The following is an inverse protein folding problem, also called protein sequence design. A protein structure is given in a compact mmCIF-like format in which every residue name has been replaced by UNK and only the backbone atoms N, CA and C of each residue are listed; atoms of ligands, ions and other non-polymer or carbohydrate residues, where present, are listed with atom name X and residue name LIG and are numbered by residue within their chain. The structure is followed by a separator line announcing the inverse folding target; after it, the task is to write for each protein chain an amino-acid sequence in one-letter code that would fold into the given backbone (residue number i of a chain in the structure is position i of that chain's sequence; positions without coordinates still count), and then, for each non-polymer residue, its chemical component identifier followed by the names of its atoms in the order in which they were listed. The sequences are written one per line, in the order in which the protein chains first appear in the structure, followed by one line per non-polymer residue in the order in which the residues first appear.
data_IF_714686903242
#
_entry.id   IF_714686903242
#
_cell.length_a   1.000
_cell.length_b   1.000
_cell.length_c   1.000
_cell.angle_alpha   90.00
_cell.angle_beta   90.00
_cell.angle_gamma   90.00
#
_symmetry.space_group_name_H-M   'P 1'
#
loop_
_entity.id
_entity.type
_entity.pdbx_description
1 polymer ?
#
# COMPACT_ATOMS: atom_id res chain seq x y z
N UNK A 1 -8.53 3.57 10.78
CA UNK A 1 -9.40 3.91 10.13
C UNK A 1 -8.53 5.18 8.51
N UNK A 2 -9.24 4.17 7.25
CA UNK A 2 -8.54 4.88 6.13
C UNK A 2 -9.75 5.47 4.69
N UNK A 3 -8.96 6.00 4.29
CA UNK A 3 -10.24 7.02 3.00
C UNK A 3 -9.33 7.04 1.67
N UNK A 4 -9.30 6.65 1.03
CA UNK A 4 -9.21 7.63 -0.36
C UNK A 4 -9.63 8.59 -0.80
N UNK A 5 -9.10 9.66 -0.59
CA UNK A 5 -9.38 11.05 -1.15
C UNK A 5 -8.80 11.06 -2.43
N UNK A 6 -7.98 10.85 -3.30
CA UNK A 6 -7.80 10.75 -4.64
C UNK A 6 -6.33 9.71 -4.79
N UNK A 7 -6.53 9.24 -5.92
CA UNK A 7 -5.31 7.97 -6.57
C UNK A 7 -4.28 9.25 -6.74
N UNK A 8 -4.73 10.10 -7.59
CA UNK A 8 -3.41 11.48 -8.07
C UNK A 8 -3.14 10.59 -9.50
N UNK A 9 -3.91 9.73 -9.99
CA UNK A 9 -3.92 8.46 -11.37
C UNK A 9 -4.49 9.18 -12.57
N UNK A 10 -4.93 9.94 -13.13
CA UNK A 10 -5.70 10.61 -13.81
C UNK A 10 -5.98 11.99 -13.70
N UNK A 11 -5.81 12.57 -14.58
CA UNK A 11 -6.00 14.34 -15.26
C UNK A 11 -7.64 14.37 -14.91
N UNK A 12 -8.32 13.63 -15.05
CA UNK A 12 -9.85 13.78 -15.23
C UNK A 12 -10.12 14.13 -13.62
N UNK A 13 -10.94 15.41 -12.91
CA UNK A 13 -11.35 16.17 -12.32
C UNK A 13 -10.19 17.27 -12.08
N UNK A 14 -9.22 17.36 -11.79
CA UNK A 14 -8.13 18.25 -11.75
C UNK A 14 -8.12 19.54 -12.77
N UNK A 15 -8.40 20.47 -11.87
CA UNK A 15 -8.51 21.71 -12.94
C UNK A 15 -7.66 22.85 -12.46
N UNK A 16 -6.57 23.31 -13.79
CA UNK A 16 -5.66 24.77 -13.20
C UNK A 16 -6.80 26.02 -12.74
N UNK A 17 -5.91 26.92 -12.37
CA UNK A 17 -6.34 27.96 -12.20
C UNK A 17 -6.72 28.93 -13.66
N UNK A 18 -5.12 28.64 -14.62
CA UNK A 18 -4.68 29.24 -15.63
C UNK A 18 -4.56 28.20 -16.34
N UNK A 19 -4.36 28.51 -17.78
CA UNK A 19 -3.95 27.32 -18.52
C UNK A 19 -2.46 27.48 -18.98
N UNK A 20 -1.49 28.22 -18.17
CA UNK A 20 0.31 28.00 -17.78
C UNK A 20 -0.03 26.87 -17.36
N UNK A 21 -0.64 26.35 -16.03
CA UNK A 21 -0.80 25.47 -15.46
C UNK A 21 -1.30 23.69 -15.96
N UNK A 22 0.01 23.17 -16.01
CA UNK A 22 -0.14 21.74 -17.06
C UNK A 22 -0.13 20.58 -16.15
N UNK A 23 -0.94 19.22 -16.41
CA UNK A 23 -1.53 18.39 -15.61
C UNK A 23 -1.44 17.55 -15.94
N UNK A 24 -0.04 15.95 -16.18
CA UNK A 24 -0.30 15.21 -16.64
C UNK A 24 -0.63 14.09 -15.99
N UNK A 25 -1.22 12.85 -16.59
CA UNK A 25 -0.96 11.22 -15.53
C UNK A 25 0.58 10.90 -15.82
N UNK A 26 1.47 10.23 -15.25
CA UNK A 26 2.17 9.31 -15.29
C UNK A 26 2.50 7.80 -14.66
N UNK A 27 3.31 7.22 -15.47
CA UNK A 27 3.78 6.08 -14.07
C UNK A 27 4.73 6.15 -14.27
N UNK A 28 5.55 5.93 -12.93
CA UNK A 28 6.49 5.99 -12.53
C UNK A 28 6.71 4.22 -12.06
N UNK A 29 7.66 3.47 -12.74
CA UNK A 29 8.01 2.35 -12.34
C UNK A 29 8.20 1.76 -10.77
N UNK A 30 8.73 3.12 -10.62
CA UNK A 30 9.15 3.04 -8.65
C UNK A 30 8.16 2.81 -7.79
N UNK A 31 7.03 3.65 -8.36
CA UNK A 31 5.36 4.10 -7.56
C UNK A 31 4.58 3.03 -7.72
N UNK A 32 4.97 2.59 -9.15
CA UNK A 32 4.41 1.20 -9.82
C UNK A 32 4.58 0.27 -9.31
N UNK A 33 5.95 -0.09 -8.47
CA UNK A 33 6.58 -0.82 -7.66
C UNK A 33 5.75 -1.29 -6.14
N UNK A 34 4.78 -0.04 -5.66
CA UNK A 34 4.77 0.39 -4.40
C UNK A 34 3.31 0.72 -4.47
N UNK A 35 2.85 0.16 -5.94
CA UNK A 35 0.97 0.04 -5.51
C UNK A 35 0.02 1.28 -5.84
N UNK A 36 0.84 2.58 -5.89
CA UNK A 36 0.43 3.64 -6.61
C UNK A 36 -0.13 3.49 -8.18
N UNK A 37 -0.59 3.76 -8.43
CA UNK A 37 -1.27 3.26 -9.49
C UNK A 37 -1.39 4.32 -10.32
N UNK A 38 -0.38 5.02 -11.27
CA UNK A 38 -0.48 6.37 -11.50
C UNK A 38 0.08 7.65 -10.53
N UNK A 39 0.23 8.15 -11.18
CA UNK A 39 1.03 9.77 -10.53
C UNK A 39 0.31 11.16 -11.31
N UNK A 40 0.23 12.03 -10.75
CA UNK A 40 -0.15 13.68 -11.39
C UNK A 40 1.60 14.42 -11.45
N UNK A 41 2.24 14.67 -12.64
CA UNK A 41 2.94 15.83 -13.02
C UNK A 41 2.30 16.80 -12.88
N UNK A 42 2.70 17.53 -12.29
CA UNK A 42 1.84 19.20 -12.35
C UNK A 42 3.27 20.21 -12.49
N UNK A 43 3.19 20.96 -13.45
CA UNK A 43 3.61 22.06 -13.87
C UNK A 43 2.95 23.14 -13.21
N UNK A 44 3.52 23.77 -12.50
CA UNK A 44 2.17 24.52 -11.32
C UNK A 44 3.63 26.14 -11.38
N UNK A 45 2.95 26.95 -12.42
CA UNK A 45 3.77 28.34 -11.84
C UNK A 45 3.46 29.63 -10.76
N UNK A 46 4.36 30.26 -10.63
CA UNK A 46 3.87 30.97 -9.58
C UNK A 46 2.93 31.76 -9.28
N UNK A 47 1.89 31.97 -8.25
CA UNK A 47 0.52 32.08 -7.81
C UNK A 47 -0.66 31.86 -8.24
N UNK A 48 -0.13 30.32 -9.10
CA UNK A 48 -1.11 29.56 -9.51
C UNK A 48 -1.47 28.29 -8.59
N UNK A 49 -3.04 28.06 -9.12
CA UNK A 49 -3.32 26.71 -8.70
C UNK A 49 -3.96 25.46 -9.22
N UNK A 50 -4.19 24.72 -8.59
CA UNK A 50 -4.91 23.45 -9.13
C UNK A 50 -5.82 22.64 -7.68
N UNK A 51 -6.14 22.37 -8.52
CA UNK A 51 -7.64 21.38 -7.39
C UNK A 51 -8.63 20.66 -7.97
N UNK A 52 -9.42 20.20 -7.57
CA UNK A 52 -10.57 18.89 -7.61
C UNK A 52 -11.48 19.18 -6.44
N UNK A 53 -13.07 18.70 -7.43
CA UNK A 53 -14.40 19.60 -6.97
C UNK A 53 -14.57 17.43 -6.57
N UNK A 54 -14.71 17.75 -5.14
CA UNK A 54 -15.29 15.92 -5.29
C UNK A 54 -17.13 16.06 -4.81
N UNK A 55 -17.83 15.18 -5.88
CA UNK A 55 -19.63 15.22 -5.90
C UNK A 55 -19.80 13.75 -6.25
N UNK A 56 -19.72 13.04 -5.59
CA UNK A 56 -20.15 13.34 -3.97
C UNK A 56 -19.01 13.71 -3.32
N UNK A 57 -19.55 13.76 -1.76
CA UNK A 57 -18.48 14.92 -1.16
C UNK A 57 -17.28 13.46 -0.58
N UNK A 58 -16.50 13.42 -0.12
CA UNK A 58 -15.49 12.14 0.65
C UNK A 58 -15.86 12.27 2.05
N UNK A 59 -16.27 11.75 2.55
CA UNK A 59 -16.37 10.87 4.14
C UNK A 59 -14.99 10.69 4.78
N UNK A 60 -14.87 11.11 5.39
CA UNK A 60 -13.26 11.11 6.11
C UNK A 60 -13.67 11.26 7.68
N UNK A 61 -14.85 10.82 8.11
CA UNK A 61 -15.02 11.14 9.40
C UNK A 61 -14.33 9.74 9.78
N UNK A 62 -13.36 10.25 11.03
CA UNK A 62 -12.57 9.21 11.74
C UNK A 62 -11.00 8.98 11.74
N UNK A 63 -10.81 9.82 10.20
CA UNK A 63 -9.29 10.31 10.12
C UNK A 63 -9.02 11.31 10.50
N UNK A 64 -7.88 11.54 10.71
CA UNK A 64 -7.02 13.28 11.27
C UNK A 64 -6.07 13.81 10.99
N UNK A 65 -5.15 12.67 9.74
CA UNK A 65 -4.06 12.97 9.20
C UNK A 65 -5.06 13.10 7.16
N UNK A 66 -4.25 13.53 6.70
CA UNK A 66 -4.22 13.63 4.93
C UNK A 66 -2.72 13.59 4.69
N UNK A 67 -2.43 12.33 4.33
CA UNK A 67 -0.96 11.89 4.20
C UNK A 67 -0.77 11.87 2.25
N UNK A 68 0.32 12.37 1.60
CA UNK A 68 0.55 12.11 0.18
C UNK A 68 2.28 12.79 0.46
N UNK A 69 2.71 12.06 -0.78
CA UNK A 69 3.85 11.82 -1.50
C UNK A 69 4.14 12.93 -2.21
N UNK A 70 5.47 13.89 -2.35
CA UNK A 70 5.56 14.57 -3.25
C UNK A 70 7.41 14.61 -3.56
N UNK A 71 7.19 14.20 -4.96
CA UNK A 71 8.63 14.41 -5.78
C UNK A 71 8.70 15.56 -6.35
N UNK A 72 9.96 16.04 -6.48
CA UNK A 72 10.37 17.29 -7.27
C UNK A 72 11.55 17.01 -8.34
N UNK A 73 11.49 17.44 -9.59
CA UNK A 73 12.56 16.54 -10.61
C UNK A 73 13.66 17.44 -10.39
N UNK A 74 13.48 18.73 -10.20
CA UNK A 74 14.33 19.49 -9.69
C UNK A 74 14.81 20.62 -8.84
N UNK A 75 16.07 21.22 -8.29
CA UNK A 75 15.71 22.70 -7.29
C UNK A 75 16.87 21.87 -5.91
N UNK A 76 17.74 22.89 -5.67
CA UNK A 76 18.97 23.03 -4.89
C UNK A 76 17.99 24.07 -2.87
N UNK A 77 16.79 24.39 -3.54
CA UNK A 77 16.48 25.14 -2.16
C UNK A 77 15.20 24.95 -2.12
N UNK A 78 14.40 24.89 -1.08
CA UNK A 78 13.04 24.61 -0.52
C UNK A 78 12.21 25.63 -1.00
N UNK A 79 11.46 25.80 -1.84
CA UNK A 79 9.88 26.19 -2.45
C UNK A 79 8.87 25.78 -1.41
N UNK A 80 7.72 26.10 -1.08
CA UNK A 80 6.80 26.39 -0.65
C UNK A 80 5.69 26.20 -1.46
N UNK A 81 4.99 24.97 -1.08
CA UNK A 81 4.16 24.24 -1.78
C UNK A 81 3.04 24.85 -0.69
N UNK A 82 1.55 24.98 -0.59
CA UNK A 82 0.27 25.05 0.13
C UNK A 82 -0.69 24.30 -0.15
N UNK A 83 -1.24 23.69 0.23
CA UNK A 83 -2.53 22.69 0.06
C UNK A 83 -4.02 23.17 1.16
N UNK A 84 -4.90 23.75 0.68
CA UNK A 84 -6.34 23.92 0.97
C UNK A 84 -7.31 22.74 0.63
N UNK A 85 -8.11 22.45 1.88
CA UNK A 85 -8.88 21.35 2.02
C UNK A 85 -10.25 22.47 2.23
N UNK A 86 -11.17 21.68 1.64
CA UNK A 86 -12.84 22.60 1.65
C UNK A 86 -13.33 21.41 2.13
N UNK A 87 -14.55 21.88 3.07
CA UNK A 87 -15.67 21.45 3.31
C UNK A 87 -16.97 22.08 2.83
N UNK A 88 -17.56 22.60 1.62
CA UNK A 88 -18.10 22.89 1.34
C UNK A 88 -17.77 24.59 1.12
N UNK A 89 -18.32 25.72 2.01
CA UNK A 89 -17.16 27.22 1.82
C UNK A 89 -16.38 27.15 2.81
N UNK A 90 -16.45 26.09 3.81
CA UNK A 90 -15.34 26.27 4.66
C UNK A 90 -13.82 25.90 4.13
N UNK A 91 -12.87 26.56 4.49
CA UNK A 91 -11.79 25.81 3.99
C UNK A 91 -10.42 26.29 5.15
N UNK A 92 -9.35 25.42 4.98
CA UNK A 92 -7.78 25.10 6.14
C UNK A 92 -6.70 25.33 4.97
N UNK A 93 -5.87 26.11 4.93
CA UNK A 93 -4.79 26.32 3.83
C UNK A 93 -3.59 26.14 4.91
N UNK A 94 -2.74 25.05 4.68
CA UNK A 94 -1.62 24.09 4.84
C UNK A 94 -0.55 24.62 4.19
N UNK A 95 0.91 25.13 4.97
CA UNK A 95 2.15 26.02 4.22
C UNK A 95 3.11 24.24 4.68
N UNK A 96 3.72 24.10 3.27
CA UNK A 96 4.74 22.93 3.25
C UNK A 96 5.99 22.85 2.75
N UNK A 97 6.77 22.64 3.80
CA UNK A 97 8.49 23.19 2.85
C UNK A 97 9.17 22.46 2.08
N UNK A 98 9.21 22.23 0.99
CA UNK A 98 9.32 21.01 0.28
C UNK A 98 10.82 20.62 0.14
N UNK A 99 11.09 19.32 0.55
CA UNK A 99 12.43 18.88 0.18
C UNK A 99 13.27 18.45 -0.83
N UNK A 100 14.16 18.61 -1.25
CA UNK A 100 14.85 18.61 -3.06
C UNK A 100 15.02 17.07 -3.14
N UNK A 101 13.71 16.22 -2.22
CA UNK A 101 13.81 14.70 -2.70
C UNK A 101 12.58 14.10 -2.69
N UNK A 102 12.31 13.28 -2.84
CA UNK A 102 11.07 12.54 -2.95
C UNK A 102 10.20 12.24 -0.78
N UNK A 103 9.25 12.95 -0.54
CA UNK A 103 9.15 13.60 0.57
C UNK A 103 7.92 13.10 0.64
N UNK A 104 7.17 12.57 1.65
CA UNK A 104 6.17 12.36 2.56
C UNK A 104 5.68 13.43 3.37
N UNK A 105 4.34 14.42 3.26
CA UNK A 105 4.09 15.02 3.18
C UNK A 105 2.28 15.03 4.10
N UNK A 106 2.28 15.62 5.41
CA UNK A 106 1.05 15.40 5.99
C UNK A 106 0.70 16.50 6.53
N UNK A 107 -0.73 16.57 6.43
CA UNK A 107 -1.00 17.49 7.27
C UNK A 107 -2.28 16.87 7.86
N UNK A 108 -3.23 17.94 8.70
CA UNK A 108 -4.10 17.95 10.03
C UNK A 108 -5.31 18.42 8.97
N UNK A 109 -6.42 16.85 9.26
CA UNK A 109 -7.51 16.76 8.80
C UNK A 109 -8.77 17.58 9.16
N UNK A 110 -8.58 18.81 8.80
CA UNK A 110 -9.88 19.77 9.37
C UNK A 110 -11.55 19.76 9.73
N UNK A 111 -11.60 18.71 8.60
CA UNK A 111 -12.98 18.17 8.32
C UNK A 111 -13.32 16.63 8.21
N UNK A 112 -14.61 16.57 8.25
CA UNK A 112 -14.96 15.07 8.71
C UNK A 112 -15.66 14.68 7.39
N UNK A 113 -15.29 15.75 6.39
CA UNK A 113 -16.03 15.48 5.29
C UNK A 113 -15.10 16.37 4.50
N UNK A 114 -14.65 16.17 3.17
CA UNK A 114 -13.75 17.05 2.16
C UNK A 114 -14.60 17.09 1.11
N UNK A 115 -14.62 18.42 0.09
CA UNK A 115 -15.18 18.57 -1.12
C UNK A 115 -14.67 18.66 -2.21
N UNK A 116 -13.69 19.75 -1.55
CA UNK A 116 -12.32 20.28 -2.68
C UNK A 116 -10.92 20.09 -1.80
N UNK A 117 -9.79 19.16 -2.79
CA UNK A 117 -8.78 19.99 -2.00
C UNK A 117 -7.93 20.62 -3.30
N UNK A 118 -7.09 21.91 -2.63
CA UNK A 118 -6.24 22.87 -3.51
C UNK A 118 -5.11 23.08 -3.78
N UNK A 119 -4.31 23.01 -4.66
CA UNK A 119 -2.84 23.37 -4.67
C UNK A 119 -2.36 24.53 -4.68
N UNK A 120 -1.57 25.12 -4.11
CA UNK A 120 -0.75 26.71 -4.79
C UNK A 120 0.49 26.48 -4.36
N UNK A 121 1.14 27.48 -5.16
CA UNK A 121 2.75 28.28 -4.52
C UNK A 121 2.91 29.64 -4.88
N UNK A 122 3.63 30.20 -4.61
CA UNK A 122 4.13 31.32 -4.41
C UNK A 122 5.60 31.55 -5.14
N UNK A 123 5.93 30.17 -5.81
CA UNK A 123 7.12 30.24 -6.86
C UNK A 123 6.85 28.86 -7.81
N UNK A 124 7.22 29.23 -9.03
CA UNK A 124 7.21 28.08 -10.24
C UNK A 124 7.52 27.31 -9.43
N UNK A 125 7.00 25.70 -9.49
CA UNK A 125 7.47 24.27 -9.55
C UNK A 125 6.85 23.25 -10.26
N UNK A 126 7.58 22.06 -10.62
CA UNK A 126 7.43 20.84 -11.00
C UNK A 126 7.64 20.10 -9.93
N UNK A 127 6.20 19.23 -10.27
CA UNK A 127 5.79 18.06 -8.88
C UNK A 127 5.07 17.41 -9.35
N UNK A 128 5.86 15.91 -9.04
CA UNK A 128 5.09 14.63 -9.21
C UNK A 128 4.42 14.26 -7.55
N UNK A 129 3.21 14.48 -7.81
CA UNK A 129 1.77 14.16 -6.69
C UNK A 129 1.76 12.72 -6.23
N UNK A 130 1.69 11.85 -5.39
CA UNK A 130 1.01 10.52 -5.50
C UNK A 130 0.16 10.55 -3.93
N UNK A 131 -0.77 9.60 -4.49
CA UNK A 131 -1.97 9.33 -3.07
C UNK A 131 -2.27 10.11 -2.07
N UNK A 132 -3.68 10.88 -2.46
CA UNK A 132 -4.11 11.50 -1.42
C UNK A 132 -5.02 10.51 -0.24
N UNK A 133 -5.05 10.29 0.83
CA UNK A 133 -5.56 9.51 1.83
C UNK A 133 -5.55 10.44 2.98
N UNK A 134 -6.81 9.90 3.52
CA UNK A 134 -6.93 10.35 4.64
C UNK A 134 -6.94 9.05 5.63
N UNK A 135 -6.49 9.40 6.63
CA UNK A 135 -6.41 8.06 7.83
C UNK A 135 -6.35 8.53 8.93
N UNK A 136 -6.40 7.33 10.36
CA UNK A 136 -5.70 8.00 11.65
C UNK A 136 -4.68 6.90 11.57
N UNK A 137 -4.13 6.55 12.48
CA UNK A 137 -2.85 5.59 12.79
C UNK A 137 -3.15 4.62 12.47
N UNK A 138 -3.07 3.55 12.14
CA UNK A 138 -3.81 2.14 12.20
C UNK A 138 -3.10 1.58 10.89
N UNK A 139 -1.97 0.75 11.41
CA UNK A 139 -1.00 1.07 9.82
C UNK A 139 -1.08 -0.86 9.75
N UNK A 140 -0.95 -1.70 10.93
CA UNK A 140 -0.52 -2.96 10.44
C UNK A 140 -1.47 -3.67 9.53
N UNK A 141 -2.74 -3.78 9.22
CA UNK A 141 -3.21 -4.48 7.83
C UNK A 141 -3.14 -3.83 7.00
N UNK A 142 -2.85 -2.01 6.24
CA UNK A 142 -2.52 -1.75 5.59
C UNK A 142 -1.02 -2.36 4.73
N UNK A 143 0.00 -2.59 6.19
CA UNK A 143 1.50 -2.90 5.89
C UNK A 143 1.10 -4.77 5.49
N UNK A 144 0.66 -5.47 6.30
CA UNK A 144 0.34 -7.07 5.48
C UNK A 144 -0.29 -6.97 4.26
N UNK A 145 -1.20 -5.91 4.01
CA UNK A 145 -1.46 -6.26 2.69
C UNK A 145 -0.97 -5.27 1.63
N UNK A 146 -0.02 -4.37 1.48
CA UNK A 146 0.87 -4.15 0.46
C UNK A 146 2.03 -4.84 0.61
N UNK A 147 2.25 -6.20 1.75
CA UNK A 147 3.07 -7.07 1.72
C UNK A 147 2.58 -7.85 0.82
N UNK A 148 1.29 -8.48 0.56
CA UNK A 148 0.76 -9.41 0.01
C UNK A 148 0.68 -8.99 -1.46
N UNK A 149 0.67 -7.65 -1.80
CA UNK A 149 0.49 -7.39 -3.19
C UNK A 149 1.69 -7.86 -3.41
N UNK A 150 2.89 -7.20 -3.52
CA UNK A 150 4.36 -7.43 -3.41
C UNK A 150 4.87 -8.89 -3.90
N UNK A 151 4.07 -9.85 -3.04
CA UNK A 151 4.37 -11.25 -3.43
C UNK A 151 3.44 -11.90 -4.46
N UNK A 152 2.06 -10.92 -4.50
CA UNK A 152 1.42 -11.33 -6.03
C UNK A 152 1.99 -10.90 -6.83
N UNK A 153 2.24 -9.29 -7.72
CA UNK A 153 3.41 -9.68 -8.03
C UNK A 153 4.04 -10.51 -8.64
N UNK A 154 5.20 -10.28 -7.93
CA UNK A 154 6.18 -11.33 -8.20
C UNK A 154 5.74 -13.13 -8.43
N UNK A 155 4.50 -13.57 -7.85
CA UNK A 155 3.58 -14.87 -8.66
C UNK A 155 3.24 -14.45 -9.90
N UNK A 156 2.85 -13.29 -10.07
CA UNK A 156 2.19 -13.04 -11.44
C UNK A 156 3.32 -13.14 -12.62
N UNK A 157 4.83 -12.71 -12.44
CA UNK A 157 5.90 -12.69 -13.03
C UNK A 157 6.29 -13.83 -13.32
N UNK A 158 5.48 -15.19 -12.57
CA UNK A 158 6.38 -16.20 -12.59
C UNK A 158 5.72 -16.79 -13.47
N UNK A 159 6.18 -17.85 -14.27
CA UNK A 159 5.45 -19.06 -15.24
C UNK A 159 5.08 -20.46 -14.77
N UNK A 160 4.03 -20.21 -13.88
CA UNK A 160 3.68 -21.29 -13.44
C UNK A 160 3.39 -22.55 -14.32
N UNK A 161 3.57 -24.04 -13.42
CA UNK A 161 3.63 -25.17 -14.35
C UNK A 161 2.09 -25.27 -14.58
N UNK A 162 1.54 -25.87 -16.15
CA UNK A 162 0.88 -26.91 -16.57
C UNK A 162 1.01 -27.86 -15.92
N UNK A 163 -0.36 -27.99 -15.39
CA UNK A 163 -1.04 -29.36 -13.99
C UNK A 163 -2.33 -30.12 -15.06
N UNK A 164 -2.74 -29.70 -16.25
CA UNK A 164 -3.74 -30.57 -17.30
C UNK A 164 -4.11 -30.03 -17.91
N UNK A 165 -4.99 -30.42 -18.63
CA UNK A 165 -6.45 -29.86 -19.36
C UNK A 165 -7.59 -30.46 -19.25
N UNK A 166 -8.46 -29.41 -19.05
CA UNK A 166 -9.76 -29.39 -18.78
C UNK A 166 -10.36 -29.90 -20.20
N UNK A 167 -10.87 -31.48 -20.49
CA UNK A 167 -11.86 -32.00 -21.26
C UNK A 167 -12.89 -31.08 -21.61
N UNK A 168 -13.68 -30.88 -20.49
CA UNK A 168 -15.08 -29.73 -20.47
C UNK A 168 -14.88 -29.55 -19.32
N UNK A 169 -15.34 -27.90 -19.33
CA UNK A 169 -15.85 -27.11 -17.93
C UNK A 169 -17.58 -27.12 -18.06
N UNK A 170 -18.15 -27.59 -17.25
CA UNK A 170 -19.43 -27.54 -17.07
C UNK A 170 -20.16 -26.02 -16.31
N UNK A 171 -20.65 -25.03 -16.41
CA UNK A 171 -21.16 -24.51 -15.43
C UNK A 171 -22.45 -24.69 -14.39
N UNK A 172 -21.78 -24.08 -13.48
CA UNK A 172 -22.21 -24.53 -11.73
C UNK A 172 -21.45 -26.13 -11.43
N UNK A 173 -21.34 -27.25 -12.67
CA UNK A 173 -20.85 -27.99 -11.73
C UNK A 173 -19.46 -28.44 -10.69
N UNK A 174 -19.67 -28.90 -10.04
CA UNK A 174 -18.85 -29.30 -8.54
C UNK A 174 -17.60 -30.31 -9.33
N UNK A 175 -17.60 -30.28 -10.22
CA UNK A 175 -16.35 -31.04 -10.91
C UNK A 175 -15.84 -30.82 -11.99
N UNK A 176 -14.15 -31.47 -12.21
CA UNK A 176 -13.92 -31.11 -13.37
C UNK A 176 -13.17 -32.47 -13.83
N UNK A 177 -13.36 -32.76 -15.20
CA UNK A 177 -12.59 -33.66 -15.76
C UNK A 177 -11.47 -32.63 -16.52
N UNK A 178 -10.17 -33.42 -16.04
CA UNK A 178 -9.07 -33.15 -16.94
C UNK A 178 -8.38 -34.27 -17.15
N UNK A 179 -8.06 -34.02 -18.61
CA UNK A 179 -6.61 -35.00 -19.08
C UNK A 179 -5.22 -34.70 -18.76
N UNK A 180 -4.25 -35.99 -18.12
CA UNK A 180 -2.44 -35.54 -18.39
C UNK A 180 -2.10 -34.85 -17.41
N UNK A 181 -3.44 -34.62 -15.97
CA UNK A 181 -3.07 -34.76 -14.71
C UNK A 181 -1.84 -34.54 -13.93
N UNK A 182 -1.06 -33.53 -13.54
CA UNK A 182 0.26 -33.91 -13.36
C UNK A 182 0.76 -32.71 -11.75
N UNK A 183 1.20 -33.67 -10.63
CA UNK A 183 1.63 -31.89 -9.47
C UNK A 183 0.36 -31.74 -9.21
N UNK A 184 -1.27 -32.20 -9.12
CA UNK A 184 -2.13 -32.08 -8.35
C UNK A 184 -2.14 -32.82 -7.32
N UNK A 185 -2.14 -32.71 -6.08
CA UNK A 185 -3.01 -33.45 -4.80
C UNK A 185 -4.17 -32.29 -4.14
N UNK A 186 -4.91 -33.26 -2.97
CA UNK A 186 -5.28 -32.68 -1.96
C UNK A 186 -5.14 -31.21 -1.82
N UNK A 187 -5.76 -29.99 -1.86
CA UNK A 187 -5.17 -28.74 -1.14
C UNK A 187 -4.72 -27.87 -2.33
N UNK A 188 -4.18 -28.58 -3.74
CA UNK A 188 -3.99 -28.12 -4.75
C UNK A 188 -4.59 -26.83 -5.04
N UNK A 189 -3.86 -25.92 -5.29
CA UNK A 189 -4.55 -24.40 -5.89
C UNK A 189 -4.49 -24.24 -7.25
N UNK A 190 -5.13 -24.84 -8.06
CA UNK A 190 -5.31 -24.56 -9.81
C UNK A 190 -5.85 -23.00 -10.27
N UNK A 191 -5.37 -22.29 -11.40
CA UNK A 191 -6.12 -21.70 -12.39
C UNK A 191 -6.84 -22.11 -13.40
N UNK A 192 -7.83 -21.63 -13.78
CA UNK A 192 -7.92 -22.07 -15.50
C UNK A 192 -9.17 -20.96 -15.69
N UNK A 193 -8.64 -20.60 -16.79
CA UNK A 193 -9.73 -19.54 -16.98
C UNK A 193 -10.15 -18.31 -16.98
N UNK A 194 -8.91 -18.49 -15.72
CA UNK A 194 -8.79 -16.84 -15.08
C UNK A 194 -9.76 -17.16 -13.33
N UNK A 195 -10.22 -18.31 -13.45
CA UNK A 195 -11.09 -18.84 -12.07
C UNK A 195 -9.66 -19.67 -11.50
N UNK A 196 -10.05 -19.64 -10.07
CA UNK A 196 -8.94 -19.52 -8.82
C UNK A 196 -9.65 -20.98 -8.26
N UNK A 197 -9.11 -22.32 -8.66
CA UNK A 197 -10.23 -23.20 -7.37
C UNK A 197 -8.84 -24.04 -6.48
N UNK A 198 -9.47 -24.57 -5.01
CA UNK A 198 -8.90 -25.27 -4.38
C UNK A 198 -9.18 -26.76 -4.46
N UNK A 199 -8.34 -28.30 -5.10
CA UNK A 199 -8.92 -29.03 -5.04
C UNK A 199 -9.04 -29.91 -3.72
N UNK A 200 -10.10 -30.41 -3.76
CA UNK A 200 -10.45 -31.07 -2.55
C UNK A 200 -10.64 -32.57 -2.71
N UNK A 201 -10.65 -33.32 -3.75
CA UNK A 201 -10.12 -34.88 -4.04
C UNK A 201 -9.81 -34.42 -4.95
N UNK A 202 -8.28 -36.11 -5.70
CA UNK A 202 -8.99 -36.08 -6.96
C UNK A 202 -9.25 -38.02 -7.13
N UNK A 203 -9.58 -38.21 -8.16
CA UNK A 203 -10.10 -39.32 -8.30
C UNK A 203 -10.11 -40.21 -9.57
N UNK A 204 -9.96 -41.07 -10.29
CA UNK A 204 -9.87 -41.63 -11.44
C UNK A 204 -11.14 -41.46 -12.18
N UNK A 205 -11.23 -41.32 -13.13
CA UNK A 205 -12.73 -41.29 -13.67
C UNK A 205 -12.65 -42.87 -14.34
N UNK A 206 -13.70 -43.65 -13.83
CA UNK A 206 -13.85 -44.99 -13.89
C UNK A 206 -14.27 -45.78 -15.38
N UNK A 207 -14.45 -44.70 -16.55
CA UNK A 207 -14.63 -44.96 -17.86
C UNK A 207 -13.48 -44.80 -18.74
N UNK A 208 -12.35 -43.72 -18.16
CA UNK A 208 -11.05 -43.26 -18.87
C UNK A 208 -9.63 -43.25 -18.11
N UNK A 209 -8.80 -43.19 -18.81
CA UNK A 209 -7.63 -42.34 -18.04
C UNK A 209 -7.23 -41.29 -18.06
N UNK A 210 -8.57 -40.38 -17.55
CA UNK A 210 -8.51 -38.69 -16.77
C UNK A 210 -9.07 -38.89 -15.77
N UNK A 211 -8.67 -37.76 -15.38
CA UNK A 211 -8.79 -37.71 -13.63
C UNK A 211 -9.89 -36.41 -13.44
N UNK A 212 -10.70 -36.76 -12.59
CA UNK A 212 -11.60 -35.95 -11.83
C UNK A 212 -11.41 -35.48 -10.49
N UNK A 213 -11.53 -33.67 -10.38
CA UNK A 213 -10.77 -32.80 -9.73
C UNK A 213 -12.58 -32.57 -9.19
N UNK A 214 -12.32 -32.74 -7.62
CA UNK A 214 -13.54 -32.08 -6.76
C UNK A 214 -13.04 -30.79 -6.69
N UNK A 215 -13.85 -29.42 -6.07
CA UNK A 215 -13.35 -28.58 -5.88
C UNK A 215 -13.90 -28.22 -3.96
N UNK A 216 -13.28 -27.23 -3.04
CA UNK A 216 -13.61 -27.07 -1.88
C UNK A 216 -14.22 -25.70 -2.18
N UNK A 217 -14.80 -25.62 -0.57
CA UNK A 217 -15.45 -24.03 -0.53
C UNK A 217 -14.85 -22.63 -0.56
N UNK A 218 -13.25 -22.96 -0.50
CA UNK A 218 -12.55 -21.76 -0.67
C UNK A 218 -11.96 -21.28 -2.16
N UNK A 219 -11.97 -19.87 -2.49
CA UNK A 219 -11.83 -19.32 -3.82
C UNK A 219 -13.18 -19.32 -4.21
N UNK A 220 -12.89 -19.57 -5.57
CA UNK A 220 -14.46 -19.42 -6.37
C UNK A 220 -15.42 -20.48 -6.16
N UNK A 221 -15.39 -21.49 -4.96
CA UNK A 221 -16.36 -22.14 -4.37
C UNK A 221 -16.23 -23.22 -4.93
N UNK A 222 -16.95 -24.13 -4.38
CA UNK A 222 -17.58 -25.85 -4.50
C UNK A 222 -18.09 -25.62 -6.42
N UNK A 223 -18.14 -25.03 -6.79
CA UNK A 223 -18.72 -24.83 -8.57
C UNK A 223 -17.82 -24.08 -9.47
N UNK A 224 -17.47 -24.38 -10.87
CA UNK A 224 -17.25 -24.21 -11.94
C UNK A 224 -17.93 -22.76 -12.50
N UNK A 225 -17.76 -21.49 -12.67
CA UNK A 225 -18.54 -20.46 -12.94
C UNK A 225 -19.18 -20.22 -14.51
N UNK A 226 -17.76 -20.47 -15.41
CA UNK A 226 -18.48 -20.66 -16.98
C UNK A 226 -18.25 -21.84 -17.21
N UNK A 227 -18.78 -21.97 -18.18
CA UNK A 227 -18.88 -23.39 -19.35
C UNK A 227 -17.58 -22.74 -20.65
N UNK A 228 -16.86 -23.78 -20.33
CA UNK A 228 -15.84 -23.52 -21.50
C UNK A 228 -14.95 -24.94 -21.62
N UNK A 229 -14.69 -25.02 -23.07
CA UNK A 229 -14.16 -26.32 -23.55
C UNK A 229 -12.46 -25.94 -23.44
N UNK A 230 -11.58 -27.09 -23.26
CA UNK A 230 -9.92 -27.41 -23.60
C UNK A 230 -9.59 -26.33 -22.76
N UNK A 231 -9.66 -25.28 -21.83
CA UNK A 231 -9.02 -24.92 -21.11
C UNK A 231 -7.67 -25.26 -20.43
N UNK A 232 -6.70 -24.72 -20.30
CA UNK A 232 -5.14 -25.36 -19.50
C UNK A 232 -5.96 -24.98 -18.13
N UNK A 233 -5.26 -25.76 -17.44
CA UNK A 233 -4.71 -25.53 -15.80
C UNK A 233 -3.60 -25.69 -15.55
N UNK A 234 -3.61 -24.40 -14.67
CA UNK A 234 -1.84 -24.40 -14.21
C UNK A 234 -1.90 -24.01 -12.89
N UNK A 235 -0.86 -24.51 -12.40
CA UNK A 235 -0.76 -24.22 -10.51
C UNK A 235 -1.14 -22.60 -10.52
N UNK A 236 -1.66 -22.35 -9.42
CA UNK A 236 -2.04 -21.47 -8.73
C UNK A 236 -0.86 -21.31 -7.13
N UNK A 237 -0.33 -19.85 -6.59
CA UNK A 237 0.18 -19.92 -5.43
C UNK A 237 -0.48 -18.40 -4.68
N UNK A 238 -1.41 -18.61 -4.23
CA UNK A 238 -2.29 -18.07 -3.72
C UNK A 238 -1.37 -17.20 -2.75
N UNK A 239 -1.70 -15.95 -2.49
CA UNK A 239 -0.81 -15.06 -1.50
C UNK A 239 -2.22 -14.47 -0.46
N UNK A 240 -2.06 -14.72 0.84
CA UNK A 240 -3.14 -14.63 1.83
C UNK A 240 -2.40 -14.05 3.34
N UNK A 241 -3.63 -12.95 3.36
CA UNK A 241 -2.97 -11.67 4.77
C UNK A 241 -3.79 -12.89 5.83
N UNK A 242 -3.23 -13.16 6.81
CA UNK A 242 -3.37 -13.74 8.42
C UNK A 242 -4.72 -14.70 7.60
N UNK A 243 -4.50 -15.85 6.97
CA UNK A 243 -5.49 -16.70 6.86
C UNK A 243 -5.55 -17.50 8.07
N UNK A 244 -6.87 -17.40 7.99
CA UNK A 244 -7.57 -18.21 9.62
C UNK A 244 -7.18 -19.82 9.79
N UNK A 245 -6.36 -20.46 8.58
CA UNK A 245 -6.16 -22.16 8.54
C UNK A 245 -4.94 -21.96 7.62
N UNK A 246 -3.43 -21.71 8.15
CA UNK A 246 -2.28 -21.86 7.24
C UNK A 246 -2.24 -23.25 6.27
N UNK A 247 -2.59 -24.42 6.84
CA UNK A 247 -2.16 -25.73 5.86
C UNK A 247 -3.16 -25.71 4.77
N UNK A 248 -4.23 -25.18 5.01
CA UNK A 248 -5.63 -25.80 4.00
C UNK A 248 -5.37 -25.01 2.37
N UNK A 249 -4.31 -24.30 2.41
CA UNK A 249 -3.80 -24.18 0.65
C UNK A 249 -2.28 -24.30 0.20
N UNK A 250 -1.89 -25.24 -0.77
CA UNK A 250 -0.88 -25.53 -1.04
C UNK A 250 -0.53 -26.26 -1.67
N UNK A 251 0.29 -25.13 -2.96
CA UNK A 251 1.48 -24.36 -2.74
C UNK A 251 0.14 -22.96 -2.18
N UNK A 252 1.29 -22.18 -1.63
CA UNK A 252 0.49 -20.71 -0.96
C UNK A 252 1.87 -19.91 -0.61
N UNK A 253 1.41 -18.03 -0.28
CA UNK A 253 2.11 -17.69 0.08
C UNK A 253 1.37 -16.77 1.43
N UNK A 254 1.51 -17.09 2.69
CA UNK A 254 0.89 -16.33 3.56
C UNK A 254 1.61 -15.52 4.74
N UNK A 255 0.63 -14.08 4.94
CA UNK A 255 1.38 -13.29 5.32
C UNK A 255 0.69 -13.14 7.17
N UNK A 256 1.78 -13.08 8.29
CA UNK A 256 1.11 -13.44 9.37
C UNK A 256 1.50 -12.61 10.50
N UNK A 257 0.73 -11.77 11.89
CA UNK A 257 1.79 -11.46 12.90
C UNK A 257 1.73 -9.94 12.21
N UNK A 258 2.64 -9.30 12.84
CA UNK A 258 2.86 -8.18 13.02
C UNK A 258 2.12 -6.80 13.06
N UNK A 259 0.81 -7.31 13.79
CA UNK A 259 -0.75 -6.52 14.30
C UNK A 259 -0.28 -5.75 15.01
N UNK A 260 0.38 -6.50 16.50
CA UNK A 260 1.24 -5.67 17.71
C UNK A 260 2.32 -5.25 17.30
N UNK A 261 2.36 -3.86 17.14
CA UNK A 261 3.80 -3.40 17.13
C UNK A 261 4.41 -3.14 18.66
N UNK A 262 5.83 -3.46 18.34
CA UNK A 262 6.63 -3.54 19.57
C UNK A 262 7.09 -2.33 19.56
N UNK A 263 7.65 -1.46 20.59
CA UNK A 263 8.42 -0.48 20.81
C UNK A 263 9.93 -0.76 20.57
N UNK A 264 10.70 0.27 20.00
CA UNK A 264 12.26 -0.20 19.49
C UNK A 264 12.73 1.17 20.80
N UNK A 265 13.19 0.37 21.87
CA UNK A 265 13.83 1.19 23.30
C UNK A 265 15.15 1.90 22.71
N UNK A 266 15.77 2.08 21.40
CA UNK A 266 16.68 2.76 21.54
C UNK A 266 16.73 3.70 20.38
N UNK A 267 15.40 4.16 20.34
CA UNK A 267 14.92 5.09 18.95
C UNK A 267 13.42 5.77 19.07
N UNK A 268 12.89 5.20 20.38
CA UNK A 268 11.77 6.00 21.13
C UNK A 268 12.00 6.62 22.06
N UNK A 269 12.52 7.68 21.40
CA UNK A 269 12.68 9.02 22.20
C UNK A 269 11.59 9.98 22.29
N UNK A 270 10.59 10.49 22.83
CA UNK A 270 9.55 11.56 22.10
C UNK A 270 10.17 12.58 22.12
N UNK A 271 9.52 12.94 20.80
CA UNK A 271 9.71 13.90 20.19
C UNK A 271 8.49 14.94 19.17
N UNK A 272 8.74 15.88 18.96
CA UNK A 272 7.59 16.83 19.06
C UNK A 272 7.89 17.65 17.27
N UNK A 273 7.47 16.71 16.03
CA UNK A 273 7.84 17.36 14.66
C UNK A 273 6.53 18.60 14.28
N UNK A 274 7.40 19.69 14.11
CA UNK A 274 6.23 20.45 13.46
C UNK A 274 6.37 19.85 11.78
N UNK A 275 4.94 19.52 11.78
CA UNK A 275 4.52 19.16 10.44
C UNK A 275 3.91 19.99 9.44
N UNK A 276 3.54 20.89 9.48
CA UNK A 276 2.84 21.78 8.65
C UNK A 276 2.50 23.17 9.95
N UNK A 277 2.72 24.32 9.17
CA UNK A 277 1.74 25.92 9.82
C UNK A 277 0.75 26.20 9.23
N UNK A 278 -0.37 26.42 9.27
CA UNK A 278 -1.58 27.06 8.80
C UNK A 278 -1.33 28.95 8.29
N UNK A 279 -1.83 28.95 7.02
CA UNK A 279 -1.49 30.68 7.00
C UNK A 279 -2.16 31.75 8.42
N UNK A 280 -2.89 31.30 9.61
CA UNK A 280 -2.91 31.87 10.67
C UNK A 280 -1.37 31.81 11.29
N UNK A 281 -0.84 30.83 11.29
CA UNK A 281 0.80 30.82 12.07
C UNK A 281 0.44 30.02 13.16
N UNK A 282 -0.58 29.02 13.19
CA UNK A 282 -0.50 28.17 13.81
C UNK A 282 0.17 26.82 13.51
N UNK A 283 1.03 26.34 14.41
CA UNK A 283 1.55 24.80 14.20
C UNK A 283 1.17 23.89 14.50
N UNK A 284 1.12 23.08 13.73
CA UNK A 284 0.68 21.62 13.56
C UNK A 284 1.85 20.63 13.90
N UNK A 285 1.88 20.23 15.38
CA UNK A 285 2.99 19.30 15.73
C UNK A 285 2.28 17.98 16.13
N UNK A 286 3.03 16.94 15.42
CA UNK A 286 3.22 15.44 15.57
C UNK A 286 3.53 14.93 17.17
N UNK A 287 3.51 14.93 17.84
CA UNK A 287 4.18 13.64 18.81
C UNK A 287 4.51 12.26 18.78
N UNK A 288 5.79 12.37 18.36
CA UNK A 288 6.19 11.16 18.21
C UNK A 288 6.32 10.18 19.58
N UNK A 289 5.22 9.20 19.46
CA UNK A 289 5.03 8.75 20.96
C UNK A 289 5.93 7.30 20.99
N UNK A 290 6.52 6.81 19.85
CA UNK A 290 7.86 6.32 19.71
C UNK A 290 8.38 5.74 18.73
N UNK A 291 9.34 4.58 18.25
CA UNK A 291 9.61 4.25 17.14
C UNK A 291 9.10 2.77 17.46
N UNK A 292 8.06 2.02 16.53
CA UNK A 292 7.89 0.42 16.62
C UNK A 292 8.13 0.13 15.72
N UNK A 293 8.54 -1.23 15.54
CA UNK A 293 8.78 -2.60 15.01
C UNK A 293 7.01 -3.16 14.56
N UNK A 294 7.15 -3.27 13.69
CA UNK A 294 6.44 -4.54 13.08
C UNK A 294 6.86 -5.26 12.97
N UNK A 295 7.14 -6.71 12.83
CA UNK A 295 7.68 -8.26 12.58
C UNK A 295 6.70 -9.10 12.22
N UNK A 296 6.14 -8.82 10.91
CA UNK A 296 5.23 -9.87 9.94
C UNK A 296 6.18 -11.16 9.65
N UNK A 297 5.74 -12.13 9.59
CA UNK A 297 6.12 -13.44 8.79
C UNK A 297 5.69 -13.99 7.43
N UNK A 298 6.48 -13.79 6.73
CA UNK A 298 5.98 -14.11 5.55
C UNK A 298 6.25 -16.05 5.22
N UNK A 299 5.22 -16.86 5.21
CA UNK A 299 5.20 -18.15 4.86
C UNK A 299 5.03 -18.75 3.49
N UNK A 300 5.66 -19.67 2.76
CA UNK A 300 5.87 -20.07 1.90
C UNK A 300 5.27 -21.74 1.60
N UNK A 301 4.21 -21.85 1.97
CA UNK A 301 3.88 -23.52 1.97
C UNK A 301 4.10 -24.19 0.61
N UNK A 302 5.15 -25.94 1.03
CA UNK A 302 5.11 -26.55 0.15
C UNK A 302 5.44 -27.72 -0.02
N UNK A 303 4.80 -28.58 -0.90
CA UNK A 303 4.37 -30.43 -0.49
C UNK A 303 5.26 -30.77 -1.69
N UNK A 304 6.48 -30.05 -2.19
CA UNK A 304 7.46 -30.93 -3.47
C UNK A 304 8.44 -30.14 -3.50
N UNK A 305 9.61 -30.58 -3.95
CA UNK A 305 10.74 -30.07 -4.12
C UNK A 305 10.43 -28.67 -5.28
N UNK A 306 9.83 -29.24 -6.11
CA UNK A 306 9.25 -28.36 -7.16
C UNK A 306 8.81 -27.35 -6.96
N UNK A 307 7.93 -27.37 -5.68
CA UNK A 307 7.02 -25.99 -5.14
C UNK A 307 7.49 -25.19 -4.17
N UNK A 308 8.79 -26.03 -3.99
CA UNK A 308 9.81 -25.41 -2.68
C UNK A 308 10.54 -23.97 -3.57
N UNK A 309 11.33 -25.14 -4.81
CA UNK A 309 12.28 -23.98 -5.76
C UNK A 309 10.93 -22.98 -6.36
N UNK A 310 9.93 -23.08 -6.68
CA UNK A 310 9.10 -21.85 -7.26
C UNK A 310 8.75 -20.78 -5.93
N UNK A 311 8.42 -21.14 -4.94
CA UNK A 311 8.60 -20.40 -3.51
C UNK A 311 9.50 -19.83 -3.10
N UNK A 312 10.82 -20.30 -3.63
CA UNK A 312 12.12 -19.75 -2.57
C UNK A 312 12.42 -18.67 -4.12
N UNK A 313 12.14 -18.64 -5.42
CA UNK A 313 12.70 -18.13 -6.23
C UNK A 313 12.16 -16.88 -6.68
N UNK A 314 10.54 -16.81 -5.97
CA UNK A 314 9.62 -15.83 -5.44
C UNK A 314 10.32 -14.93 -4.75
N UNK A 315 10.67 -15.58 -3.65
CA UNK A 315 11.00 -14.80 -1.98
C UNK A 315 12.72 -14.83 -2.34
N UNK A 316 13.52 -15.13 -3.19
CA UNK A 316 14.83 -14.34 -3.85
C UNK A 316 14.32 -13.18 -4.56
N UNK A 317 13.38 -13.20 -5.56
CA UNK A 317 12.91 -11.74 -6.32
C UNK A 317 12.61 -10.57 -5.28
N UNK A 318 11.83 -10.74 -4.55
CA UNK A 318 11.39 -9.81 -3.45
C UNK A 318 12.53 -9.53 -2.58
N UNK A 319 13.42 -10.05 -2.02
CA UNK A 319 14.68 -9.64 -1.38
C UNK A 319 15.80 -8.85 -2.44
N UNK A 320 15.30 -9.43 -3.33
CA UNK A 320 16.72 -8.70 -4.46
C UNK A 320 15.98 -7.26 -4.95
N UNK A 321 14.43 -7.23 -4.43
CA UNK A 321 13.84 -5.63 -5.17
C UNK A 321 15.10 -4.47 -4.31
N UNK A 322 15.12 -4.83 -3.18
CA UNK A 322 15.46 -3.94 -2.00
C UNK A 322 14.81 -2.28 -2.32
N UNK A 323 13.88 -2.17 -2.62
CA UNK A 323 12.58 -1.17 -2.70
C UNK A 323 12.36 -0.91 -1.75
N UNK A 324 11.84 1.00 -1.58
CA UNK A 324 10.91 0.55 -0.12
C UNK A 324 9.51 0.69 -0.72
N UNK A 325 8.60 0.55 -0.01
CA UNK A 325 7.41 0.58 -0.68
C UNK A 325 6.79 1.33 0.15
N UNK A 326 5.22 1.79 -0.78
CA UNK A 326 4.59 2.99 -0.26
C UNK A 326 3.14 2.58 0.27
N UNK A 327 3.09 3.39 1.65
CA UNK A 327 1.59 2.91 2.45
C UNK A 327 1.14 4.34 2.76
N UNK A 328 -0.23 4.37 2.36
CA UNK A 328 -0.80 5.68 3.00
C UNK A 328 -0.52 7.23 2.53
N UNK A 329 0.88 7.14 1.33
CA UNK A 329 1.69 8.05 1.28
C UNK A 329 2.79 8.61 1.87
N UNK A 330 3.04 6.85 2.89
CA UNK A 330 4.28 6.54 3.33
C UNK A 330 5.39 5.94 2.93
N UNK A 331 6.63 6.65 2.87
CA UNK A 331 7.41 5.49 2.22
C UNK A 331 8.07 4.87 3.13
N UNK A 332 7.97 2.83 3.42
CA UNK A 332 8.16 1.93 3.94
C UNK A 332 9.54 1.33 3.45
N UNK A 333 10.17 0.86 4.53
CA UNK A 333 11.32 0.04 4.06
C UNK A 333 11.50 -1.01 5.14
N UNK A 334 10.90 -2.62 4.01
CA UNK A 334 10.89 -3.79 4.55
C UNK A 334 12.46 -4.03 4.61
N UNK A 335 12.74 -4.82 5.66
CA UNK A 335 14.01 -5.36 5.99
C UNK A 335 13.60 -6.94 6.34
N UNK A 336 13.81 -7.88 4.84
CA UNK A 336 13.87 -9.44 4.72
C UNK A 336 14.73 -10.08 4.93
N UNK A 337 14.38 -11.00 6.31
CA UNK A 337 15.57 -11.75 6.22
C UNK A 337 15.76 -12.79 5.38
N UNK A 338 17.27 -13.81 5.76
CA UNK A 338 16.93 -15.00 4.99
C UNK A 338 16.14 -15.86 5.31
N UNK A 339 15.55 -16.74 3.92
CA UNK A 339 14.48 -17.72 4.36
C UNK A 339 15.33 -18.56 5.32
N UNK A 340 14.18 -19.23 6.08
CA UNK A 340 14.56 -20.50 7.20
C UNK A 340 13.52 -21.43 6.37
N UNK A 341 13.91 -22.94 6.79
CA UNK A 341 12.95 -23.76 6.08
C UNK A 341 12.50 -25.00 7.58
N UNK A 342 11.45 -24.73 7.58
CA UNK A 342 10.91 -25.81 8.72
C UNK A 342 10.43 -26.77 7.74
N UNK A 343 10.74 -27.89 7.99
CA UNK A 343 10.42 -29.26 7.14
C UNK A 343 9.45 -29.80 8.42
N UNK A 344 8.35 -30.67 7.81
CA UNK A 344 6.74 -31.09 8.69
C UNK A 344 7.05 -32.40 8.04
N UNK A 345 7.84 -33.38 7.73
CA UNK A 345 8.28 -34.77 7.18
C UNK A 345 8.06 -35.02 5.30
N UNK A 346 8.80 -35.90 4.95
CA UNK A 346 8.10 -36.29 3.54
C UNK A 346 8.14 -34.97 2.64
N UNK A 347 9.15 -34.26 2.03
CA UNK A 347 9.08 -33.21 0.68
C UNK A 347 8.42 -31.92 1.00
N UNK A 348 7.25 -32.05 1.97
CA UNK A 348 6.65 -30.82 2.44
C UNK A 348 7.20 -29.97 3.85
N UNK A 349 6.66 -29.13 3.60
CA UNK A 349 7.23 -28.29 4.69
C UNK A 349 6.92 -26.41 4.72
N UNK A 350 8.00 -25.93 4.83
CA UNK A 350 7.77 -24.44 4.90
C UNK A 350 9.09 -23.58 4.48
N UNK A 351 8.91 -22.60 3.98
CA UNK A 351 9.86 -21.37 3.73
C UNK A 351 9.35 -20.15 5.08
N UNK A 352 10.11 -19.79 5.84
CA UNK A 352 9.48 -18.45 6.59
C UNK A 352 10.65 -17.52 6.24
N UNK A 353 10.31 -16.39 5.98
CA UNK A 353 10.88 -14.96 5.67
C UNK A 353 10.88 -14.28 6.86
N UNK A 354 11.09 -13.61 8.48
CA UNK A 354 11.15 -12.79 8.82
C UNK A 354 11.07 -11.14 8.37
N UNK A 355 9.96 -10.47 8.55
CA UNK A 355 9.88 -8.62 7.81
C UNK A 355 10.28 -8.08 9.55
N UNK A 356 10.92 -6.73 9.17
CA UNK A 356 10.84 -5.95 10.13
C UNK A 356 10.85 -5.03 9.15
N UNK A 357 10.02 -3.84 10.06
CA UNK A 357 9.54 -2.84 9.43
C UNK A 357 9.34 -2.00 10.51
N UNK A 358 10.64 -0.81 10.86
CA UNK A 358 10.37 0.47 11.93
C UNK A 358 9.33 1.47 10.93
N UNK A 359 8.29 1.45 11.63
CA UNK A 359 7.65 2.95 11.48
C UNK A 359 7.31 3.62 12.84
N UNK A 360 7.08 5.18 12.89
CA UNK A 360 6.91 5.84 13.67
C UNK A 360 5.12 6.24 14.16
N UNK A 361 5.37 5.61 14.95
CA UNK A 361 3.31 6.32 15.98
C UNK A 361 3.55 7.31 16.40
N UNK A 362 2.47 8.53 15.51
CA UNK A 362 2.30 9.62 15.35
C UNK A 362 1.10 10.13 16.42
N UNK A 363 0.73 10.84 17.32
CA UNK A 363 -0.36 11.52 17.99
C UNK A 363 0.05 13.26 17.39
N UNK A 364 -1.28 13.55 17.39
CA UNK A 364 -1.31 14.59 16.49
C UNK A 364 -1.68 16.03 18.20
N UNK A 365 -0.68 16.87 18.49
CA UNK A 365 -0.73 17.91 19.44
C UNK A 365 -1.01 19.27 18.55
N UNK A 366 -2.20 19.60 18.37
CA UNK A 366 -2.44 20.59 17.81
C UNK A 366 -1.87 21.98 19.19
N UNK A 367 -0.51 22.20 18.72
CA UNK A 367 -0.13 23.51 19.70
C UNK A 367 -0.34 25.28 19.13
N UNK A 368 -1.47 25.90 19.22
CA UNK A 368 -1.70 27.02 19.03
C UNK A 368 -1.23 28.05 19.68
N UNK A 369 -0.10 28.49 18.95
CA UNK A 369 0.39 29.48 19.67
C UNK A 369 -0.37 30.68 19.53
N UNK A 370 -0.66 31.74 20.15
CA UNK A 370 -1.01 32.80 19.65
C UNK A 370 0.10 33.72 19.30
N UNK A 371 0.03 33.99 17.78
CA UNK A 371 1.20 35.16 17.42
C UNK A 371 1.69 36.08 18.48
N UNK A 372 2.73 36.40 19.03
CA UNK A 372 2.78 37.12 20.28
C UNK A 372 3.15 38.41 19.29
N UNK A 373 2.07 39.38 19.17
CA UNK A 373 2.08 40.50 18.68
C UNK A 373 3.32 41.30 19.17
N UNK A 374 4.69 41.44 19.20
CA UNK A 374 5.84 41.96 19.63
C UNK A 374 5.82 41.83 21.30
N UNK A 375 7.20 41.74 22.01
CA UNK A 375 7.82 41.82 22.83
C UNK A 375 7.36 43.79 23.16
N UNK A 376 7.03 44.42 24.47
CA UNK A 376 6.85 45.86 24.66
C UNK A 376 8.58 46.29 23.90
N UNK A 377 8.67 47.06 23.27
CA UNK A 377 10.05 47.81 23.26
C UNK A 377 10.70 48.48 24.69
N UNK A 378 11.47 47.56 25.07
CA UNK A 378 11.98 48.09 26.47
C UNK A 378 13.12 49.11 26.53
N UNK A 379 11.88 50.64 26.69
CA UNK A 379 12.54 51.88 26.34
C UNK A 379 13.60 52.03 27.83
N UNK A 380 15.18 52.14 27.30
CA UNK A 380 16.33 52.12 28.19
C UNK A 380 15.90 53.11 29.48
N UNK A 381 15.95 53.19 30.33
CA UNK A 381 16.13 53.79 31.68
C UNK A 381 16.83 54.63 31.16
N UNK A 382 16.69 56.23 31.25
CA UNK A 382 18.37 57.66 31.69
C UNK A 382 18.74 56.90 32.48
N UNK A 383 20.43 56.74 32.32
CA UNK A 383 21.30 56.83 33.38
C UNK A 383 21.41 58.33 34.08
N UNK A 384 21.48 58.68 35.46
CA UNK A 384 21.28 59.80 36.23
C UNK A 384 22.50 60.07 35.82
N UNK A 385 23.47 61.06 35.52
CA UNK A 385 24.90 61.44 35.07
C UNK A 385 25.10 61.37 36.75
N UNK A 386 26.16 61.30 37.46
CA UNK A 386 26.85 61.65 38.18
C UNK A 386 28.03 62.57 38.16
#
# INVERSE_FOLDING_TARGET
MKVQVDKMSAVSGWTGSDPTVIIQAVDYSECASSWIDGQLQVHLPANQKFYKDFSPEIDTKGADTLGFTVGTSLFTNPRCLKIKVFNGVSSKEFILTLQPKYSDYFVHLPFPKVTRVEFSTDTDLDLVITDLVAYKDEMSDDLNNAIAILFQRAVSGYNLPIVGTCLKASANSPNLRVSNLAFVEKFTVIEFNGEIHQVDAVSADPKNSDSILTFAQMFDGTKILNTIDNPVLKLAIPVKVNPRHVEASTPAISIEGGYDPSPIPEQSFPGDDIVCEDTEGNLYIRRKAGMYKHLPVIHGLFRSLGTKKMINSIFQQVQGLNRPIWINGRRVILKLSRSQEVSFDDDTGELQIPCEIDIGEYEWVTTITPKVVNPPEVTPKPTQPN
#
